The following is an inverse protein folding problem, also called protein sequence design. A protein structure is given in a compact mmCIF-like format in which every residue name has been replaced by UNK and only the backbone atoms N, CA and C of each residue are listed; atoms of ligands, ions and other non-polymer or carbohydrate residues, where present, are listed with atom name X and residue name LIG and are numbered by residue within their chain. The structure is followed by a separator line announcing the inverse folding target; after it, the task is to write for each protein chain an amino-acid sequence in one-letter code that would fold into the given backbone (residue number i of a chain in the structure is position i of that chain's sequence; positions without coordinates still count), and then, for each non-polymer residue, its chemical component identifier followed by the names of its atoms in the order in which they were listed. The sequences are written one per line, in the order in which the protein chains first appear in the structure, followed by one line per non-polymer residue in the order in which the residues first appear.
data_IF_338371918803
#
_entry.id   IF_338371918803
#
_cell.length_a   1.000
_cell.length_b   1.000
_cell.length_c   1.000
_cell.angle_alpha   90.00
_cell.angle_beta   90.00
_cell.angle_gamma   90.00
#
_symmetry.space_group_name_H-M   'P 1'
#
loop_
_entity.id
_entity.type
_entity.pdbx_description
1 polymer ?
#
# COMPACT_ATOMS: atom_id res chain seq x y z
N UNK A 1 2.35 -13.45 17.35
CA UNK A 1 3.12 -13.73 16.02
C UNK A 1 2.32 -13.37 14.92
N UNK A 2 3.13 -12.39 14.25
CA UNK A 2 2.21 -10.86 12.95
C UNK A 2 2.80 -12.32 11.63
N UNK A 3 1.45 -12.17 11.64
CA UNK A 3 1.65 -12.91 10.20
C UNK A 3 2.13 -12.34 9.25
N UNK A 4 3.48 -12.38 8.53
CA UNK A 4 4.16 -11.59 7.59
C UNK A 4 3.00 -11.67 6.19
N UNK A 5 2.19 -11.08 6.10
CA UNK A 5 1.11 -10.56 4.80
C UNK A 5 2.05 -10.58 3.48
N UNK A 6 2.07 -11.92 2.67
CA UNK A 6 2.91 -11.85 1.30
C UNK A 6 1.65 -11.44 0.55
N UNK A 7 1.28 -10.43 -0.10
CA UNK A 7 0.42 -9.85 -1.02
C UNK A 7 0.26 -10.28 -2.22
N UNK A 8 1.77 -10.37 -2.72
CA UNK A 8 2.08 -10.75 -4.08
C UNK A 8 1.61 -11.97 -4.53
N UNK A 9 2.23 -13.15 -3.16
CA UNK A 9 1.81 -14.71 -3.56
C UNK A 9 0.06 -14.49 -3.44
N UNK A 10 -0.34 -13.69 -2.65
CA UNK A 10 -1.74 -13.99 -2.48
C UNK A 10 -2.52 -13.51 -3.50
N UNK A 11 -2.03 -11.96 -4.61
CA UNK A 11 -2.67 -11.78 -5.41
C UNK A 11 -2.47 -12.85 -7.10
N UNK A 12 -0.94 -13.67 -6.94
CA UNK A 12 -0.80 -14.66 -7.48
C UNK A 12 -1.92 -15.82 -7.63
N UNK A 13 -2.12 -16.20 -6.59
CA UNK A 13 -2.98 -17.17 -6.21
C UNK A 13 -4.45 -17.15 -6.73
N UNK A 14 -4.79 -15.75 -6.78
CA UNK A 14 -6.10 -15.26 -6.76
C UNK A 14 -6.69 -15.46 -7.97
N UNK A 15 -6.33 -15.96 -8.48
CA UNK A 15 -6.41 -16.30 -10.12
C UNK A 15 -7.03 -14.86 -11.19
N UNK A 16 -7.06 -13.87 -10.56
CA UNK A 16 -7.24 -13.09 -11.51
C UNK A 16 -6.29 -12.24 -12.35
N UNK A 17 -5.10 -12.38 -12.74
CA UNK A 17 -4.20 -11.98 -13.08
C UNK A 17 -3.65 -13.41 -13.54
N UNK A 18 -3.91 -14.14 -14.62
CA UNK A 18 -3.82 -14.49 -16.11
C UNK A 18 -2.74 -14.22 -17.02
N UNK A 19 -2.48 -13.26 -17.41
CA UNK A 19 -1.43 -12.81 -17.78
C UNK A 19 -0.19 -13.06 -17.45
N UNK A 20 0.75 -13.11 -18.54
CA UNK A 20 2.50 -13.43 -18.02
C UNK A 20 3.05 -12.49 -17.58
N UNK A 21 2.78 -11.49 -18.48
CA UNK A 21 3.86 -10.21 -17.39
C UNK A 21 3.52 -9.87 -16.17
N UNK A 22 2.36 -9.75 -15.86
CA UNK A 22 1.44 -9.76 -14.46
C UNK A 22 2.63 -10.78 -13.74
N UNK A 23 1.93 -12.51 -13.86
CA UNK A 23 2.50 -13.37 -13.27
C UNK A 23 4.82 -13.44 -12.93
N UNK A 24 5.64 -12.57 -13.83
CA UNK A 24 6.64 -12.30 -14.05
C UNK A 24 6.98 -10.99 -13.21
N UNK A 25 5.89 -10.07 -13.18
CA UNK A 25 6.62 -9.27 -12.28
C UNK A 25 5.89 -8.96 -10.73
N UNK A 26 5.36 -10.55 -10.66
CA UNK A 26 4.92 -10.75 -9.36
C UNK A 26 6.22 -11.60 -8.39
N UNK A 27 6.40 -12.42 -9.45
CA UNK A 27 7.54 -13.11 -9.02
C UNK A 27 8.82 -12.81 -9.07
N UNK A 28 8.92 -11.99 -10.09
CA UNK A 28 10.63 -11.52 -9.91
C UNK A 28 10.84 -9.99 -9.77
N UNK A 29 9.49 -9.29 -9.60
CA UNK A 29 9.44 -7.60 -9.34
C UNK A 29 9.62 -6.94 -10.71
N UNK A 30 10.17 -5.92 -10.09
CA UNK A 30 9.64 -4.47 -11.18
C UNK A 30 11.50 -4.10 -11.18
N UNK A 31 11.93 -4.14 -13.02
CA UNK A 31 13.79 -4.17 -13.39
C UNK A 31 13.26 -2.59 -13.69
N UNK A 32 12.27 -1.85 -13.90
CA UNK A 32 11.95 -0.53 -14.54
C UNK A 32 10.96 0.13 -14.19
N UNK A 33 10.86 1.64 -13.65
CA UNK A 33 10.04 2.70 -13.64
C UNK A 33 8.79 2.01 -13.62
N UNK A 34 8.05 1.84 -14.81
CA UNK A 34 6.71 1.59 -15.56
C UNK A 34 6.78 0.43 -14.57
N UNK A 35 7.37 -0.58 -14.68
CA UNK A 35 6.96 -1.37 -14.18
C UNK A 35 6.43 -1.75 -12.57
N UNK A 36 7.50 -0.48 -11.97
CA UNK A 36 7.16 -0.08 -10.31
C UNK A 36 6.07 0.41 -10.48
N UNK A 37 5.60 1.46 -11.70
CA UNK A 37 4.15 1.95 -11.42
C UNK A 37 2.59 1.13 -11.52
N UNK A 38 3.50 0.04 -12.31
CA UNK A 38 2.06 -1.26 -12.85
C UNK A 38 2.19 -1.96 -10.92
N UNK A 39 3.03 -2.38 -10.27
CA UNK A 39 3.17 -2.97 -9.41
C UNK A 39 2.64 -2.03 -8.15
N UNK A 40 2.52 -0.93 -8.14
CA UNK A 40 1.91 -0.55 -7.37
C UNK A 40 0.35 -0.37 -7.63
N UNK A 41 0.05 0.19 -8.82
CA UNK A 41 -1.30 -0.51 -9.32
C UNK A 41 -2.16 -1.87 -8.18
N UNK A 42 -1.20 -3.14 -9.36
CA UNK A 42 -1.86 -4.06 -8.49
C UNK A 42 -2.01 -4.23 -6.99
N UNK A 43 -0.95 -3.76 -5.72
CA UNK A 43 -0.82 -3.95 -4.56
C UNK A 43 -2.70 -2.96 -4.35
N UNK A 44 -2.57 -1.52 -4.73
CA UNK A 44 -3.88 -1.25 -4.59
C UNK A 44 -4.83 -1.94 -4.90
N UNK A 45 -4.99 -2.35 -6.14
CA UNK A 45 -6.10 -3.85 -6.06
C UNK A 45 -6.35 -5.02 -5.17
N UNK A 46 -5.02 -5.56 -5.20
CA UNK A 46 -4.88 -6.35 -3.45
C UNK A 46 -5.44 -6.22 -2.81
N UNK A 47 -5.34 -4.47 -2.00
CA UNK A 47 -6.24 -4.25 -1.01
C UNK A 47 -7.61 -3.98 -0.78
N UNK A 48 -7.99 -3.69 -1.80
CA UNK A 48 -9.66 -3.76 -2.51
C UNK A 48 -10.13 -5.08 -2.49
N UNK A 49 -9.23 -6.33 -3.00
CA UNK A 49 -9.92 -7.79 -2.80
C UNK A 49 -9.49 -7.64 -1.37
N UNK A 50 -8.74 -7.98 -0.58
CA UNK A 50 -8.99 -8.17 0.84
C UNK A 50 -9.85 -7.00 1.72
N UNK A 51 -10.76 -6.16 1.38
CA UNK A 51 -11.70 -5.57 1.90
C UNK A 51 -11.23 -4.28 2.34
N UNK A 52 -9.08 -4.24 2.48
CA UNK A 52 -8.76 -3.40 3.01
C UNK A 52 -8.95 -1.87 2.54
N UNK A 53 -10.62 -1.68 2.72
CA UNK A 53 -10.91 -0.24 2.11
C UNK A 53 -10.27 0.41 2.76
N UNK A 54 -9.61 2.08 1.87
CA UNK A 54 -9.28 2.85 2.78
C UNK A 54 -9.34 3.76 3.90
N UNK A 55 -10.52 2.68 5.00
CA UNK A 55 -11.18 3.44 6.25
C UNK A 55 -10.92 3.06 7.78
N UNK A 56 -9.67 2.03 7.31
CA UNK A 56 -8.75 2.32 8.53
C UNK A 56 -8.04 3.37 8.79
N UNK A 57 -8.58 4.83 9.15
CA UNK A 57 -7.27 5.60 9.49
C UNK A 57 -6.08 5.11 10.20
N UNK A 58 -4.56 4.43 9.57
CA UNK A 58 -3.96 4.46 10.19
C UNK A 58 -3.51 5.06 11.88
N UNK A 59 -3.69 4.75 13.02
CA UNK A 59 -2.78 5.94 13.51
C UNK A 59 -1.82 7.16 13.35
N UNK A 60 -1.60 8.41 13.34
CA UNK A 60 -1.03 8.96 12.79
C UNK A 60 0.16 8.83 13.84
N UNK A 61 0.88 8.26 13.88
CA UNK A 61 1.94 7.58 14.71
C UNK A 61 3.87 7.86 14.01
N UNK A 62 3.54 8.67 13.22
CA UNK A 62 4.90 8.95 12.08
C UNK A 62 5.48 10.31 12.91
N UNK A 63 6.81 10.32 12.66
CA UNK A 63 7.80 11.82 12.85
C UNK A 63 7.12 13.44 12.28
N UNK A 64 6.99 13.81 13.06
CA UNK A 64 6.52 16.05 12.80
C UNK A 64 5.44 15.73 11.84
N UNK A 65 3.79 15.26 12.32
CA UNK A 65 2.79 15.45 11.84
C UNK A 65 1.76 16.07 12.78
N UNK A 66 2.28 16.90 13.58
CA UNK A 66 1.17 18.02 14.46
C UNK A 66 0.02 18.32 13.48
N UNK A 67 -1.24 18.04 13.73
CA UNK A 67 -2.63 18.30 12.88
C UNK A 67 -2.87 19.70 12.81
N UNK A 68 -3.54 20.53 11.69
CA UNK A 68 -3.51 22.06 11.56
C UNK A 68 -3.93 22.33 12.96
N UNK A 69 -4.44 21.61 13.57
CA UNK A 69 -5.19 22.59 15.05
C UNK A 69 -4.42 22.02 16.30
N UNK A 70 -3.39 21.38 16.52
CA UNK A 70 -2.15 21.34 17.30
C UNK A 70 -0.57 22.41 16.93
N UNK A 71 -0.71 22.86 15.68
CA UNK A 71 -0.24 24.02 14.82
C UNK A 71 -0.64 25.11 15.24
N UNK A 72 -2.01 25.56 15.14
CA UNK A 72 -2.39 26.71 15.03
C UNK A 72 -2.45 26.98 17.10
N UNK A 73 -2.61 26.01 17.86
CA UNK A 73 -2.17 26.01 19.38
C UNK A 73 -1.21 26.45 19.78
N UNK A 74 -0.01 26.04 18.83
CA UNK A 74 1.39 26.10 18.89
C UNK A 74 1.79 27.58 18.98
N UNK A 75 1.43 28.45 17.79
CA UNK A 75 1.44 29.63 16.88
C UNK A 75 0.37 30.74 17.93
N UNK A 76 -0.44 30.16 18.44
CA UNK A 76 -1.00 31.37 19.50
C UNK A 76 -0.86 31.18 20.85
N UNK A 77 0.07 30.58 20.93
CA UNK A 77 0.72 30.05 22.20
C UNK A 77 1.89 31.06 22.85
N UNK A 78 2.00 31.79 21.45
CA UNK A 78 3.20 32.75 21.42
C UNK A 78 2.49 33.87 21.47
#
# INVERSE_FOLDING_TARGET
MTEKINWQKELLESRKFNDKFSKNLLEHGAKNFMQGIYLGYMYSRWRKIRCLDKDDPLENTGQMRSSFKEFEKKIRKK
#
